data_IF_889302063991
#
_entry.id   IF_889302063991
#
_cell.length_a   1.000
_cell.length_b   1.000
_cell.length_c   1.000
_cell.angle_alpha   90.00
_cell.angle_beta   90.00
_cell.angle_gamma   90.00
#
_symmetry.space_group_name_H-M   'P 1'
#
loop_
_entity.id
_entity.type
_entity.pdbx_description
1 polymer ?
#
# COMPACT_ATOMS: atom_id res chain seq x y z
N UNK A 1 4.20 22.20 3.62
CA UNK A 1 4.30 23.36 3.75
C UNK A 1 4.27 23.94 2.36
N UNK A 2 5.00 23.36 1.01
CA UNK A 2 5.25 23.84 -0.40
C UNK A 2 3.69 23.73 -0.96
N UNK A 3 2.96 22.42 -0.58
CA UNK A 3 1.84 22.05 -1.18
C UNK A 3 0.49 23.28 -1.15
N UNK A 4 0.73 24.28 0.80
CA UNK A 4 -0.11 24.14 1.07
C UNK A 4 -0.67 25.74 1.05
N UNK A 5 0.90 25.92 0.68
CA UNK A 5 1.07 27.46 0.68
C UNK A 5 1.71 27.79 -0.77
N UNK A 6 1.25 27.01 -1.96
CA UNK A 6 1.37 27.51 -2.96
C UNK A 6 1.66 28.57 -3.67
N UNK A 7 0.30 29.07 -3.46
CA UNK A 7 0.22 30.48 -3.73
C UNK A 7 0.61 31.86 -2.97
N UNK A 8 1.19 31.25 -2.37
CA UNK A 8 1.70 32.79 -0.79
C UNK A 8 3.26 32.97 -1.34
N UNK A 9 2.91 34.45 -1.18
CA UNK A 9 4.60 34.85 -1.58
C UNK A 9 5.73 34.01 -1.16
N UNK A 10 7.06 33.85 -1.38
CA UNK A 10 8.30 32.87 -1.01
C UNK A 10 8.55 33.86 0.54
N UNK A 11 8.41 34.86 0.42
CA UNK A 11 8.66 35.92 1.73
C UNK A 11 8.10 35.50 3.03
N UNK A 12 6.52 34.96 2.94
CA UNK A 12 5.83 34.80 3.77
C UNK A 12 6.04 33.03 3.74
N UNK A 13 6.00 32.52 2.64
CA UNK A 13 6.64 30.90 3.29
C UNK A 13 7.88 30.24 4.28
N UNK A 14 8.94 31.29 3.69
CA UNK A 14 10.25 32.05 4.41
C UNK A 14 9.76 32.26 6.05
N UNK A 15 9.55 33.21 6.04
CA UNK A 15 8.32 33.68 7.43
C UNK A 15 8.29 32.88 8.12
N UNK A 16 7.17 31.90 7.81
CA UNK A 16 6.40 30.75 8.23
C UNK A 16 7.62 29.84 8.81
N UNK A 17 8.20 29.22 7.75
CA UNK A 17 9.80 28.28 8.33
C UNK A 17 10.23 28.91 9.74
N UNK A 18 10.93 30.40 9.45
CA UNK A 18 11.82 30.67 10.52
C UNK A 18 11.07 31.07 11.63
N UNK A 19 9.26 31.51 11.86
CA UNK A 19 8.96 31.53 13.07
C UNK A 19 8.73 30.41 13.81
N UNK A 20 8.66 28.99 12.91
CA UNK A 20 8.07 27.41 13.08
C UNK A 20 9.64 27.57 14.07
N UNK A 21 10.84 27.48 13.07
CA UNK A 21 11.79 27.40 13.50
C UNK A 21 13.03 27.88 15.32
N UNK A 22 12.38 29.35 15.20
CA UNK A 22 12.29 29.91 16.18
C UNK A 22 11.66 29.71 17.48
N UNK A 23 10.73 28.89 17.01
CA UNK A 23 9.29 28.12 17.75
C UNK A 23 8.84 29.91 18.67
N UNK A 24 8.43 30.80 17.76
CA UNK A 24 7.79 32.42 18.03
C UNK A 24 6.61 32.40 17.39
N UNK A 25 5.11 31.83 18.28
CA UNK A 25 3.90 31.73 18.25
C UNK A 25 3.41 33.13 17.71
N UNK A 26 3.89 34.08 18.03
CA UNK A 26 3.73 35.28 17.99
C UNK A 26 3.45 35.44 16.54
N UNK A 27 5.09 35.98 15.84
CA UNK A 27 5.82 36.18 14.25
C UNK A 27 4.83 34.96 13.69
N UNK A 28 4.77 33.68 13.78
CA UNK A 28 3.99 32.25 13.18
C UNK A 28 2.48 33.33 13.23
N UNK A 29 2.03 33.84 14.05
CA UNK A 29 0.64 34.13 14.07
C UNK A 29 0.24 35.08 12.64
N UNK A 30 1.24 36.30 12.98
CA UNK A 30 1.46 37.37 11.69
C UNK A 30 1.86 36.68 10.61
N UNK A 31 2.51 35.85 10.40
CA UNK A 31 2.66 35.60 9.08
C UNK A 31 1.72 34.47 8.23
N UNK A 32 0.81 34.05 8.97
CA UNK A 32 -0.15 33.13 8.81
C UNK A 32 -1.51 33.64 8.47
N UNK A 33 -1.53 35.05 9.13
CA UNK A 33 -2.74 36.53 8.90
C UNK A 33 -2.38 36.74 7.29
N UNK A 34 -1.04 37.30 6.86
CA UNK A 34 -0.41 37.62 6.23
C UNK A 34 -0.89 36.59 4.64
N UNK A 35 -0.66 35.25 4.99
CA UNK A 35 -0.76 34.17 4.29
C UNK A 35 -2.41 34.12 3.83
N UNK A 36 -3.05 34.35 4.83
CA UNK A 36 -4.88 34.62 4.61
C UNK A 36 -5.67 35.55 3.69
N UNK A 37 -4.31 36.47 3.69
CA UNK A 37 -4.61 37.62 3.44
C UNK A 37 -4.18 38.13 1.57
N UNK A 38 -3.36 36.76 1.37
CA UNK A 38 -2.75 36.66 -0.08
C UNK A 38 -3.56 35.64 -1.02
N UNK A 39 -4.84 34.57 -0.01
CA UNK A 39 -5.32 33.67 -0.67
C UNK A 39 -6.43 34.55 -1.02
N UNK A 40 -6.68 34.04 -2.72
CA UNK A 40 -7.58 34.23 -3.52
C UNK A 40 -8.92 33.41 -3.44
N UNK A 41 -8.63 32.44 -2.87
CA UNK A 41 -9.86 31.05 -3.59
C UNK A 41 -9.66 30.71 -1.86
N UNK A 42 -11.24 30.23 -1.99
CA UNK A 42 -11.88 29.33 -1.06
C UNK A 42 -11.06 28.14 -0.60
N UNK A 43 -10.62 27.35 -1.83
CA UNK A 43 -9.44 26.53 -1.75
C UNK A 43 -8.45 26.45 -0.58
N UNK A 44 -7.77 27.72 -1.00
CA UNK A 44 -6.52 28.41 -0.41
C UNK A 44 -6.28 28.74 0.89
N UNK A 45 -7.89 29.54 1.11
CA UNK A 45 -8.12 29.57 2.75
C UNK A 45 -8.43 28.36 3.57
N UNK A 46 -9.20 27.24 3.24
CA UNK A 46 -8.65 26.40 3.24
C UNK A 46 -7.78 25.82 3.90
N UNK A 47 -6.78 25.51 2.97
CA UNK A 47 -5.18 24.89 2.83
C UNK A 47 -4.36 26.37 4.22
N UNK A 48 -4.66 27.13 4.66
CA UNK A 48 -4.20 27.83 5.73
C UNK A 48 -4.64 27.73 6.69
N UNK A 49 -5.93 27.96 7.01
CA UNK A 49 -7.07 27.19 8.00
C UNK A 49 -6.30 26.00 8.45
N UNK A 50 -6.57 24.65 7.69
CA UNK A 50 -5.53 23.42 8.29
C UNK A 50 -4.42 23.44 8.23
N UNK A 51 -3.44 24.59 7.83
CA UNK A 51 -2.37 24.34 8.80
C UNK A 51 -2.31 25.10 10.01
N UNK A 52 -3.01 26.42 10.12
CA UNK A 52 -3.05 27.04 11.20
C UNK A 52 -3.61 25.74 12.66
N UNK A 53 -4.72 25.59 11.79
CA UNK A 53 -5.67 24.78 12.92
C UNK A 53 -4.18 23.07 13.29
N UNK A 54 -3.63 22.87 12.59
CA UNK A 54 -2.00 21.52 12.24
C UNK A 54 -1.15 22.29 13.81
N UNK A 55 -0.81 23.51 13.43
CA UNK A 55 0.47 23.82 13.98
C UNK A 55 -0.17 24.01 15.38
N UNK A 56 -1.14 24.72 15.68
CA UNK A 56 -1.99 25.13 16.98
C UNK A 56 -1.79 24.00 18.08
N UNK A 57 -2.14 22.81 17.18
CA UNK A 57 -2.68 21.48 17.88
C UNK A 57 -1.09 20.85 18.15
N UNK A 58 -0.33 20.47 17.44
CA UNK A 58 0.79 20.55 17.37
C UNK A 58 1.94 21.20 17.88
N UNK A 59 1.74 22.51 18.45
CA UNK A 59 2.59 23.46 18.72
C UNK A 59 3.74 22.81 19.74
N UNK A 60 3.25 22.44 20.71
CA UNK A 60 4.14 21.58 21.69
C UNK A 60 5.36 20.66 20.92
N UNK A 61 4.85 20.08 20.24
CA UNK A 61 5.51 18.68 19.50
C UNK A 61 6.25 19.30 18.16
N UNK A 62 6.47 20.52 17.90
CA UNK A 62 7.17 21.12 17.11
C UNK A 62 8.14 22.01 17.22
N UNK A 63 8.43 22.10 18.32
CA UNK A 63 9.80 22.87 19.33
C UNK A 63 10.98 22.22 18.58
N UNK A 64 11.25 23.06 18.33
CA UNK A 64 12.59 22.81 17.70
C UNK A 64 13.85 22.16 18.21
N UNK A 65 14.77 20.50 17.63
CA UNK A 65 15.27 19.97 18.71
C UNK A 65 16.33 20.53 19.09
N UNK A 66 16.85 21.80 18.92
CA UNK A 66 17.96 22.60 19.94
C UNK A 66 17.70 22.68 21.00
N UNK A 67 16.20 23.24 21.59
CA UNK A 67 15.45 23.30 23.04
C UNK A 67 15.41 21.59 23.82
N UNK A 68 15.49 20.78 22.92
CA UNK A 68 15.34 19.64 23.71
C UNK A 68 16.80 19.16 24.58
N UNK A 69 16.31 18.96 25.87
CA UNK A 69 17.96 17.86 26.82
C UNK A 69 18.30 17.23 25.79
N UNK A 70 18.72 16.84 24.60
CA UNK A 70 18.70 15.52 24.05
C UNK A 70 20.03 14.96 24.27
N UNK A 71 19.91 13.51 24.28
CA UNK A 71 21.64 13.38 24.35
C UNK A 71 22.26 13.65 22.90
N UNK A 72 23.43 13.80 23.20
CA UNK A 72 24.44 14.97 21.90
C UNK A 72 24.28 13.92 20.75
N UNK A 73 24.02 12.82 20.37
CA UNK A 73 23.91 12.10 19.25
C UNK A 73 22.53 12.31 18.59
N UNK A 74 21.59 12.34 18.86
CA UNK A 74 20.50 12.48 18.02
C UNK A 74 20.21 13.65 17.23
N UNK A 75 20.94 15.12 17.66
CA UNK A 75 21.25 15.89 16.49
C UNK A 75 21.06 15.64 15.49
N UNK A 76 22.12 14.49 14.98
CA UNK A 76 22.55 14.14 13.84
C UNK A 76 21.74 13.15 13.30
N UNK A 77 20.52 12.79 13.34
CA UNK A 77 19.85 12.52 12.95
C UNK A 77 19.11 13.01 11.60
N UNK A 78 20.10 12.94 10.48
CA UNK A 78 19.09 13.92 9.64
C UNK A 78 17.72 13.26 9.24
N UNK A 79 16.69 13.85 8.68
CA UNK A 79 15.74 13.68 8.27
C UNK A 79 15.57 12.45 7.58
N UNK A 80 16.23 12.28 6.67
CA UNK A 80 16.74 11.38 5.39
C UNK A 80 16.93 10.06 5.96
N UNK A 81 17.91 9.64 7.11
CA UNK A 81 17.90 8.62 8.25
C UNK A 81 16.78 7.96 8.85
N UNK A 82 15.90 8.80 9.20
CA UNK A 82 14.42 7.85 9.46
C UNK A 82 14.29 7.57 8.11
N UNK A 83 13.88 8.11 7.04
CA UNK A 83 13.57 8.03 5.31
C UNK A 83 13.68 6.51 5.04
N UNK A 84 15.38 6.51 5.55
CA UNK A 84 15.87 5.39 4.48
C UNK A 84 16.04 3.98 5.58
N UNK A 85 15.84 4.50 6.69
CA UNK A 85 14.93 3.22 8.07
C UNK A 85 13.96 2.87 7.42
N UNK A 86 13.17 3.61 7.52
CA UNK A 86 11.51 3.18 7.24
C UNK A 86 11.54 2.49 5.44
N UNK A 87 12.14 3.14 4.76
CA UNK A 87 11.83 2.25 3.17
C UNK A 87 12.31 0.84 3.36
N UNK A 88 13.41 0.15 3.75
CA UNK A 88 13.60 -1.40 4.21
C UNK A 88 12.68 -1.78 4.71
N UNK A 89 11.68 -1.60 5.59
CA UNK A 89 10.44 -2.34 6.00
C UNK A 89 9.07 -1.66 4.93
N UNK A 90 9.45 -0.85 4.46
CA UNK A 90 7.99 -0.32 3.93
C UNK A 90 8.23 -1.33 2.20
N UNK A 91 9.67 -1.64 2.10
CA UNK A 91 9.38 -2.21 0.48
C UNK A 91 9.39 -3.90 0.16
N UNK A 92 9.50 -3.98 1.56
CA UNK A 92 9.47 -5.70 2.09
C UNK A 92 8.21 -5.58 2.32
N UNK A 93 6.89 -4.50 3.36
CA UNK A 93 6.00 -5.09 3.90
C UNK A 93 4.91 -4.52 2.83
N UNK A 94 5.03 -3.85 1.81
CA UNK A 94 4.61 -3.17 1.25
C UNK A 94 3.86 -4.15 0.26
N UNK A 95 2.61 -4.64 -0.15
CA UNK A 95 1.98 -6.00 -0.61
C UNK A 95 2.11 -5.84 -1.90
N UNK A 96 2.27 -6.72 -2.84
CA UNK A 96 1.69 -7.25 -3.88
C UNK A 96 0.32 -7.61 -4.18
N UNK A 97 -0.66 -7.31 -3.25
CA UNK A 97 -2.04 -7.85 -2.83
C UNK A 97 -1.73 -9.17 -1.77
N UNK A 98 -0.89 -9.03 -1.02
CA UNK A 98 -1.01 -10.10 0.06
C UNK A 98 -1.49 -9.69 1.26
N UNK A 99 -2.13 -10.24 2.31
CA UNK A 99 -1.95 -9.72 3.52
C UNK A 99 -1.31 -10.70 4.78
N UNK A 100 -0.69 -9.76 5.64
CA UNK A 100 -0.06 -10.59 6.93
C UNK A 100 -0.96 -10.99 8.04
N UNK A 101 -1.07 -11.67 8.73
CA UNK A 101 -1.08 -11.85 10.68
C UNK A 101 -0.48 -10.97 11.26
N UNK A 102 -1.33 -10.88 11.88
CA UNK A 102 0.18 -9.95 13.00
C UNK A 102 1.29 -10.79 13.47
N UNK A 103 1.28 -11.98 13.95
CA UNK A 103 2.32 -13.00 14.00
C UNK A 103 3.40 -12.78 12.81
N UNK A 104 2.98 -13.08 11.50
CA UNK A 104 3.24 -12.63 10.37
C UNK A 104 4.35 -11.68 9.71
N UNK A 105 3.71 -10.63 10.51
CA UNK A 105 4.37 -9.19 10.49
C UNK A 105 4.96 -9.07 10.87
N UNK A 106 5.29 -9.72 12.20
CA UNK A 106 5.99 -9.47 13.42
C UNK A 106 7.46 -10.33 12.95
N UNK A 107 7.30 -11.16 12.55
CA UNK A 107 8.09 -12.30 12.15
C UNK A 107 9.35 -11.73 11.36
N UNK A 108 7.91 -10.84 10.11
CA UNK A 108 9.26 -10.30 8.65
C UNK A 108 9.57 -8.89 9.40
N UNK A 109 9.26 -8.83 9.89
CA UNK A 109 9.85 -7.05 10.91
C UNK A 109 11.15 -7.56 11.40
N UNK A 110 11.05 -8.57 12.55
CA UNK A 110 11.90 -9.38 12.95
C UNK A 110 13.48 -9.55 12.06
N UNK A 111 12.81 -10.07 11.01
CA UNK A 111 13.83 -10.95 9.83
C UNK A 111 14.55 -9.66 9.12
N UNK A 112 13.68 -8.45 8.79
CA UNK A 112 14.33 -7.74 8.18
C UNK A 112 15.45 -6.80 8.65
N UNK A 113 14.85 -6.55 10.30
CA UNK A 113 15.75 -5.60 11.00
C UNK A 113 16.99 -6.69 11.24
N UNK A 114 17.24 -8.03 11.32
CA UNK A 114 18.12 -8.79 11.39
C UNK A 114 19.14 -8.86 10.26
N UNK A 115 18.71 -8.81 9.18
CA UNK A 115 19.47 -8.54 8.22
C UNK A 115 19.83 -6.89 7.86
N UNK A 116 19.22 -5.97 8.75
CA UNK A 116 19.46 -4.63 8.55
C UNK A 116 21.26 -4.62 8.73
N UNK A 117 21.20 -5.39 10.31
CA UNK A 117 22.19 -4.97 11.41
C UNK A 117 22.81 -6.37 10.85
N UNK A 118 22.88 -7.37 10.26
CA UNK A 118 23.75 -8.75 9.83
C UNK A 118 23.96 -9.74 11.16
N UNK A 119 22.86 -9.70 12.20
CA UNK A 119 22.62 -10.14 12.94
C UNK A 119 21.74 -11.77 12.86
N UNK A 120 21.91 -11.80 11.35
CA UNK A 120 20.76 -13.01 10.79
C UNK A 120 20.90 -14.60 11.66
N UNK A 121 22.35 -14.60 11.72
CA UNK A 121 22.51 -16.28 12.43
C UNK A 121 21.53 -16.29 13.85
N UNK A 122 21.74 -14.98 14.43
CA UNK A 122 21.30 -15.31 15.92
C UNK A 122 19.99 -15.68 15.72
N UNK A 123 18.51 -15.06 14.72
CA UNK A 123 17.47 -14.75 15.05
C UNK A 123 17.13 -15.97 14.17
N UNK A 124 17.66 -16.98 13.34
CA UNK A 124 17.34 -17.60 12.90
C UNK A 124 17.68 -18.88 13.72
N UNK A 125 18.35 -19.22 14.67
CA UNK A 125 18.76 -20.21 15.76
C UNK A 125 17.39 -20.29 16.75
N UNK A 126 16.88 -18.80 16.77
CA UNK A 126 15.71 -18.85 17.68
C UNK A 126 14.46 -19.26 17.02
N UNK A 127 14.57 -19.02 15.90
CA UNK A 127 13.39 -19.70 15.07
C UNK A 127 13.36 -21.21 14.64
N UNK A 128 14.57 -21.87 15.01
CA UNK A 128 14.53 -23.12 15.05
C UNK A 128 13.77 -24.10 15.82
N UNK A 129 12.69 -24.94 15.17
CA UNK A 129 11.74 -25.51 15.99
C UNK A 129 10.20 -24.70 15.81
N UNK A 130 9.49 -23.69 15.17
CA UNK A 130 8.48 -23.39 14.63
C UNK A 130 8.20 -23.39 13.38
N UNK A 131 8.97 -23.67 12.22
CA UNK A 131 8.89 -24.41 10.99
C UNK A 131 7.75 -24.95 10.66
N UNK A 132 6.61 -24.49 10.42
CA UNK A 132 5.76 -25.19 10.08
C UNK A 132 4.34 -25.77 10.59
N UNK A 133 3.74 -25.00 10.89
CA UNK A 133 2.24 -25.44 11.56
C UNK A 133 1.91 -25.51 10.49
N UNK A 134 0.96 -27.21 10.11
CA UNK A 134 0.65 -27.73 8.99
C UNK A 134 -0.52 -27.12 8.77
N UNK A 135 -0.87 -26.34 7.18
CA UNK A 135 -1.89 -25.49 6.56
C UNK A 135 -3.26 -26.42 7.40
N UNK A 136 -4.12 -25.74 8.29
CA UNK A 136 -5.13 -26.32 8.46
C UNK A 136 -5.93 -27.27 7.40
N UNK A 137 -6.59 -28.42 7.73
CA UNK A 137 -7.26 -29.26 6.48
C UNK A 137 -8.46 -28.29 6.02
N UNK A 138 -9.09 -27.30 6.99
CA UNK A 138 -10.45 -26.64 6.76
C UNK A 138 -10.01 -25.79 5.75
N UNK A 139 -8.78 -24.88 6.16
CA UNK A 139 -8.38 -24.09 5.20
C UNK A 139 -8.03 -25.08 3.43
N UNK A 140 -7.32 -26.07 3.87
CA UNK A 140 -7.03 -27.12 2.53
C UNK A 140 -8.28 -27.47 1.64
N UNK A 141 -9.59 -27.41 2.50
CA UNK A 141 -11.16 -27.95 1.94
C UNK A 141 -11.55 -26.19 1.43
N UNK A 142 -11.76 -25.50 2.24
CA UNK A 142 -12.07 -24.28 1.58
C UNK A 142 -11.25 -23.68 0.67
N UNK A 143 -9.90 -23.64 -0.23
CA UNK A 143 -9.61 -23.60 -0.98
C UNK A 143 -9.46 -24.36 -1.92
N UNK A 144 -9.49 -25.54 -2.06
CA UNK A 144 -10.24 -26.99 -3.31
C UNK A 144 -11.59 -26.53 -3.45
N UNK A 145 -12.57 -25.82 -2.29
CA UNK A 145 -13.91 -25.70 -3.06
C UNK A 145 -13.55 -24.23 -4.04
N UNK A 146 -12.92 -23.07 -3.80
CA UNK A 146 -12.86 -21.51 -4.00
C UNK A 146 -11.87 -22.03 -5.62
N UNK A 147 -11.00 -22.97 -5.46
CA UNK A 147 -10.19 -23.12 -7.10
C UNK A 147 -10.88 -24.26 -7.85
N UNK A 148 -12.02 -24.80 -7.40
CA UNK A 148 -13.12 -25.80 -8.12
C UNK A 148 -13.52 -24.72 -9.18
N UNK A 149 -13.04 -25.23 -10.23
CA UNK A 149 -13.37 -24.81 -12.07
C UNK A 149 -14.78 -24.95 -12.07
N UNK A 150 -15.92 -24.27 -12.12
CA UNK A 150 -17.27 -24.57 -12.69
C UNK A 150 -17.31 -25.00 -14.30
N UNK A 151 -17.84 -26.11 -14.19
CA UNK A 151 -18.05 -26.71 -15.67
C UNK A 151 -18.65 -26.12 -16.22
N UNK A 152 -18.35 -25.55 -17.65
CA UNK A 152 -18.94 -24.43 -18.22
C UNK A 152 -20.11 -25.22 -18.75
N UNK A 153 -21.01 -24.30 -18.14
CA UNK A 153 -22.47 -24.36 -18.59
C UNK A 153 -23.00 -23.95 -20.15
N UNK A 154 -23.21 -24.60 -21.26
CA UNK A 154 -23.17 -24.62 -22.26
C UNK A 154 -24.69 -22.91 -22.40
N UNK A 155 -24.45 -22.12 -23.27
CA UNK A 155 -25.10 -21.14 -23.12
C UNK A 155 -26.38 -21.33 -24.17
N UNK A 156 -27.71 -20.68 -23.13
CA UNK A 156 -29.45 -20.63 -23.78
C UNK A 156 -28.87 -21.10 -25.57
N UNK A 157 -28.47 -20.17 -25.89
CA UNK A 157 -28.50 -19.89 -27.70
C UNK A 157 -27.73 -20.90 -28.54
N UNK A 158 -27.35 -21.52 -27.93
CA UNK A 158 -26.37 -23.02 -28.82
C UNK A 158 -27.39 -23.82 -29.50
N UNK A 159 -27.83 -23.95 -30.34
CA UNK A 159 -28.91 -25.12 -31.09
C UNK A 159 -28.06 -26.28 -31.33
N UNK A 160 -28.00 -27.24 -30.44
CA UNK A 160 -27.78 -28.55 -30.52
C UNK A 160 -28.33 -28.99 -31.80
N UNK A 161 -27.90 -28.91 -32.68
CA UNK A 161 -28.74 -29.65 -33.91
C UNK A 161 -27.71 -31.15 -34.25
N UNK A 162 -28.54 -32.12 -34.86
CA UNK A 162 -27.69 -33.53 -35.27
C UNK A 162 -28.30 -33.50 -36.56
N UNK A 163 -27.58 -34.26 -37.77
CA UNK A 163 -27.81 -34.01 -38.92
C UNK A 163 -28.38 -35.62 -38.51
N UNK A 164 -29.91 -36.14 -38.93
CA UNK A 164 -30.07 -37.20 -38.93
C UNK A 164 -29.52 -38.17 -40.42
N UNK A 165 -28.73 -38.96 -39.74
CA UNK A 165 -28.42 -40.05 -40.73
C UNK A 165 -29.24 -40.93 -41.26
N UNK A 166 -30.76 -41.11 -42.11
CA UNK A 166 -30.96 -42.20 -42.65
C UNK A 166 -30.47 -43.01 -43.62
N UNK A 167 -29.11 -42.85 -43.77
CA UNK A 167 -28.31 -43.24 -45.26
C UNK A 167 -27.10 -44.34 -44.06
N UNK A 168 -26.18 -44.79 -44.74
CA UNK A 168 -25.52 -45.57 -44.31
C UNK A 168 -23.86 -44.32 -44.04
N UNK A 169 -23.32 -45.03 -43.32
CA UNK A 169 -22.25 -44.20 -42.58
C UNK A 169 -20.91 -44.03 -43.58
N UNK A 170 -20.91 -44.65 -44.68
CA UNK A 170 -19.79 -44.60 -45.40
C UNK A 170 -20.79 -43.51 -46.96
N UNK A 171 -21.51 -42.83 -46.94
CA UNK A 171 -22.34 -42.02 -48.06
C UNK A 171 -21.90 -40.65 -47.22
N UNK A 172 -21.62 -39.63 -48.67
CA UNK A 172 -21.07 -38.43 -48.35
C UNK A 172 -21.59 -37.43 -47.32
N UNK A 173 -23.61 -37.90 -47.00
CA UNK A 173 -23.98 -37.38 -45.37
C UNK A 173 -23.57 -38.10 -44.35
N UNK A 174 -23.38 -39.55 -44.60
CA UNK A 174 -22.77 -40.07 -43.16
C UNK A 174 -21.29 -39.85 -42.81
N UNK A 175 -20.64 -39.11 -44.09
CA UNK A 175 -18.97 -38.57 -43.84
C UNK A 175 -18.72 -37.21 -43.15
N UNK A 176 -19.59 -36.70 -43.48
CA UNK A 176 -20.36 -35.21 -43.23
C UNK A 176 -20.87 -35.13 -41.93
N UNK A 177 -21.89 -35.94 -41.15
CA UNK A 177 -22.51 -35.96 -39.92
C UNK A 177 -21.09 -36.38 -39.04
N UNK A 178 -20.47 -37.07 -38.89
CA UNK A 178 -19.28 -37.69 -38.66
C UNK A 178 -17.96 -36.61 -38.40
N UNK A 179 -18.03 -35.57 -39.42
CA UNK A 179 -16.91 -34.99 -39.51
C UNK A 179 -17.70 -33.66 -38.25
N UNK A 180 -18.60 -33.42 -38.20
CA UNK A 180 -19.47 -31.97 -37.62
C UNK A 180 -19.15 -33.08 -36.64
N UNK A 181 -19.39 -33.71 -35.81
CA UNK A 181 -19.94 -34.66 -34.34
C UNK A 181 -18.43 -34.62 -34.02
N UNK A 182 -16.99 -35.09 -34.46
CA UNK A 182 -15.96 -34.54 -34.14
C UNK A 182 -15.41 -32.87 -33.47
N UNK A 183 -16.36 -31.86 -34.64
CA UNK A 183 -15.48 -30.40 -34.21
C UNK A 183 -16.18 -29.76 -32.44
N UNK A 184 -17.14 -30.50 -31.90
CA UNK A 184 -17.79 -30.42 -30.61
C UNK A 184 -16.40 -30.42 -29.34
N UNK A 185 -15.71 -31.23 -29.63
CA UNK A 185 -14.81 -32.05 -28.83
C UNK A 185 -13.11 -31.65 -28.38
N UNK A 186 -13.50 -29.44 -28.83
CA UNK A 186 -12.38 -29.10 -28.86
C UNK A 186 -13.34 -27.62 -28.40
#
# INVERSE_FOLDING_TARGET
MKERLHFAAPEVQEGIRQSIWNHDKTSLALWLDTAESEAEGNDELQDVERLRKYLTRNWTYVEPLNQWQMPEKVHLIQPGACEAGHRIYSYRMKHQGRCWSQEGAEAMVQLITAMKNEEWDAVYGQWGRTAYKPISQRFKNIMRKVMKRVPMQPHKGVHQGSIGTYSSASSPLGKLAKRLQMAHIL
#
